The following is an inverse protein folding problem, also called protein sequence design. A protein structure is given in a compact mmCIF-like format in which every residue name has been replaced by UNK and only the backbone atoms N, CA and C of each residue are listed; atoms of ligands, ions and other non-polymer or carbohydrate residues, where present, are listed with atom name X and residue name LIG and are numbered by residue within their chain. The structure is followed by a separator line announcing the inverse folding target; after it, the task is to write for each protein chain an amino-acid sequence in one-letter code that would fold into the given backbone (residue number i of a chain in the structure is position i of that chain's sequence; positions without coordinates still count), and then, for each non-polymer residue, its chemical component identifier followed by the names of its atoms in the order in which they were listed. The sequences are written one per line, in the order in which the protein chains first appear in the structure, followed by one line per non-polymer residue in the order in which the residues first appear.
data_IF_717994091106
#
_entry.id   IF_717994091106
#
_cell.length_a   1.000
_cell.length_b   1.000
_cell.length_c   1.000
_cell.angle_alpha   90.00
_cell.angle_beta   90.00
_cell.angle_gamma   90.00
#
_symmetry.space_group_name_H-M   'P 1'
#
loop_
_entity.id
_entity.type
_entity.pdbx_description
1 polymer ?
#
# COMPACT_ATOMS: atom_id res chain seq x y z
N UNK A 1 14.85 9.90 -7.01
CA UNK A 1 13.64 9.18 -7.32
C UNK A 1 13.03 8.58 -8.66
N UNK A 2 13.00 9.87 -9.13
CA UNK A 2 11.43 9.57 -10.38
C UNK A 2 12.43 9.19 -11.65
N UNK A 3 13.72 9.50 -11.52
CA UNK A 3 14.71 8.96 -12.46
C UNK A 3 15.15 7.27 -12.43
N UNK A 4 15.10 6.98 -11.36
CA UNK A 4 15.55 5.71 -10.99
C UNK A 4 14.46 4.94 -11.55
N UNK A 5 12.94 5.66 -11.16
CA UNK A 5 11.40 5.04 -11.15
C UNK A 5 11.36 4.82 -12.75
N UNK A 6 11.61 6.30 -13.32
CA UNK A 6 11.47 6.17 -15.05
C UNK A 6 12.08 4.92 -16.18
N UNK A 7 13.64 4.89 -15.64
CA UNK A 7 14.99 4.30 -15.99
C UNK A 7 14.54 2.60 -15.71
N UNK A 8 13.68 2.38 -15.17
CA UNK A 8 13.45 1.07 -14.58
C UNK A 8 12.02 0.54 -15.37
N UNK A 9 11.16 1.30 -14.84
CA UNK A 9 10.11 1.57 -15.79
C UNK A 9 10.27 1.21 -17.58
N UNK A 10 11.22 1.96 -18.10
CA UNK A 10 11.38 1.85 -19.29
C UNK A 10 12.28 0.78 -19.45
N UNK A 11 13.08 0.37 -18.79
CA UNK A 11 14.48 -0.76 -19.20
C UNK A 11 13.31 -2.14 -18.97
N UNK A 12 12.02 -2.27 -18.17
CA UNK A 12 11.75 -3.30 -18.14
C UNK A 12 10.06 -3.70 -18.66
N UNK A 13 9.72 -2.45 -19.19
CA UNK A 13 8.40 -2.17 -19.79
C UNK A 13 7.27 -2.03 -18.83
N UNK A 14 7.65 -1.73 -17.44
CA UNK A 14 6.68 -1.93 -16.49
C UNK A 14 5.66 -0.70 -16.59
N UNK A 15 4.27 -1.34 -16.30
CA UNK A 15 3.17 -0.73 -16.11
C UNK A 15 3.05 0.10 -14.55
N UNK A 16 3.70 -0.67 -13.69
CA UNK A 16 3.87 -0.33 -12.69
C UNK A 16 5.15 -0.47 -11.75
N UNK A 17 5.50 0.80 -10.74
CA UNK A 17 7.26 1.06 -10.52
C UNK A 17 6.72 1.28 -8.93
N UNK A 18 6.99 0.53 -7.93
CA UNK A 18 6.97 0.44 -6.39
C UNK A 18 8.15 0.86 -5.43
N UNK A 19 8.68 1.68 -5.11
CA UNK A 19 9.60 2.22 -4.32
C UNK A 19 9.79 1.56 -2.62
N UNK A 20 10.82 1.92 -1.99
CA UNK A 20 11.07 2.03 -0.36
C UNK A 20 10.55 3.38 -0.06
N UNK A 21 10.57 3.14 1.12
CA UNK A 21 10.12 4.89 2.21
C UNK A 21 10.82 4.72 3.45
N UNK A 22 10.80 5.80 3.75
CA UNK A 22 10.64 5.84 5.43
C UNK A 22 9.36 6.35 6.05
N UNK A 23 9.33 6.02 7.48
CA UNK A 23 8.30 6.31 8.21
C UNK A 23 9.12 7.20 9.26
N UNK A 24 9.22 8.69 9.68
CA UNK A 24 9.53 9.34 10.47
C UNK A 24 8.45 9.77 12.12
N UNK A 25 8.46 8.53 12.83
CA UNK A 25 7.81 8.82 13.99
C UNK A 25 8.32 10.47 14.64
N UNK A 26 7.77 11.24 14.87
CA UNK A 26 8.52 12.39 16.07
C UNK A 26 7.71 12.29 17.65
N UNK A 27 8.69 11.88 18.60
CA UNK A 27 7.81 12.12 19.80
C UNK A 27 8.05 12.98 20.46
N UNK A 28 8.99 13.95 20.05
CA UNK A 28 9.41 15.35 20.47
C UNK A 28 10.00 16.22 19.60
N UNK A 29 10.58 17.59 19.45
CA UNK A 29 10.80 18.57 18.05
C UNK A 29 12.00 17.87 17.88
N UNK A 30 12.72 17.04 19.00
CA UNK A 30 14.38 16.77 18.84
C UNK A 30 14.33 15.24 18.70
N UNK A 31 13.63 14.42 18.96
CA UNK A 31 13.46 12.90 19.06
C UNK A 31 12.52 12.26 18.43
N UNK A 32 13.69 11.45 16.94
CA UNK A 32 12.07 10.32 16.14
C UNK A 32 12.30 9.22 16.24
N UNK A 33 11.91 8.56 15.79
CA UNK A 33 12.11 6.80 15.24
C UNK A 33 11.47 6.57 13.86
N UNK A 34 12.97 6.32 13.10
CA UNK A 34 12.86 6.19 12.03
C UNK A 34 12.41 4.41 11.64
N UNK A 35 11.68 4.43 10.59
CA UNK A 35 11.15 2.92 10.22
C UNK A 35 11.52 3.04 9.23
N UNK A 36 12.40 1.75 8.23
CA UNK A 36 12.73 2.12 6.59
C UNK A 36 11.63 1.02 6.34
N UNK A 37 10.70 0.85 5.28
CA UNK A 37 10.12 0.06 4.48
C UNK A 37 10.46 -0.15 3.49
N UNK A 38 10.92 -1.26 3.24
CA UNK A 38 11.44 -1.27 1.80
C UNK A 38 11.31 -3.08 1.10
N UNK A 39 11.25 -3.45 0.25
CA UNK A 39 11.28 -5.03 -0.66
C UNK A 39 12.49 -4.80 -1.53
N UNK A 40 13.18 -5.66 -1.43
CA UNK A 40 14.44 -6.37 -2.62
C UNK A 40 13.74 -5.66 -3.81
N UNK A 41 15.28 -5.01 -4.69
CA UNK A 41 14.97 -4.85 -6.11
C UNK A 41 14.41 -6.32 -6.59
N UNK A 42 13.39 -6.16 -7.59
CA UNK A 42 12.52 -7.49 -8.15
C UNK A 42 11.90 -6.87 -9.56
N UNK A 43 11.59 -7.47 -10.25
CA UNK A 43 11.25 -7.35 -11.53
C UNK A 43 10.39 -9.06 -11.80
N UNK A 44 9.01 -8.47 -11.66
CA UNK A 44 8.07 -9.95 -11.31
C UNK A 44 8.18 -10.35 -12.93
N UNK A 45 8.61 -11.54 -13.59
CA UNK A 45 8.52 -12.40 -14.70
C UNK A 45 6.90 -12.69 -14.93
N UNK A 46 6.21 -12.73 -14.52
CA UNK A 46 4.80 -12.66 -14.82
C UNK A 46 3.41 -11.90 -13.62
N UNK A 47 2.35 -11.60 -13.96
CA UNK A 47 1.31 -11.13 -13.45
C UNK A 47 1.50 -11.86 -12.20
N UNK A 48 1.19 -13.53 -11.98
CA UNK A 48 0.93 -14.12 -11.50
C UNK A 48 1.86 -14.58 -10.07
N UNK A 49 3.92 -14.21 -10.70
CA UNK A 49 4.39 -13.57 -9.31
C UNK A 49 4.17 -12.66 -8.87
N UNK A 50 3.98 -11.91 -9.04
CA UNK A 50 3.48 -10.51 -8.66
C UNK A 50 2.47 -10.95 -7.73
N UNK A 51 1.39 -11.46 -7.93
CA UNK A 51 0.23 -11.39 -7.04
C UNK A 51 0.38 -12.91 -5.68
N UNK A 52 1.51 -13.67 -5.88
CA UNK A 52 1.09 -14.62 -4.92
C UNK A 52 2.57 -14.04 -4.14
N UNK A 53 3.55 -12.82 -4.20
CA UNK A 53 4.36 -11.97 -3.95
C UNK A 53 3.79 -11.17 -2.87
N UNK A 54 2.85 -10.47 -3.28
CA UNK A 54 2.12 -8.94 -2.87
C UNK A 54 1.56 -8.73 -1.56
N UNK A 55 1.83 -10.00 -0.90
CA UNK A 55 1.30 -10.26 0.73
C UNK A 55 2.35 -9.59 1.47
N UNK A 56 3.84 -9.72 1.17
CA UNK A 56 4.75 -9.27 1.54
C UNK A 56 5.12 -7.77 1.30
N UNK A 57 4.93 -7.09 0.16
CA UNK A 57 4.59 -5.93 -0.17
C UNK A 57 3.72 -4.85 0.79
N UNK A 58 2.20 -5.63 0.82
CA UNK A 58 1.26 -5.38 1.64
C UNK A 58 2.24 -5.42 3.03
N UNK A 59 2.92 -6.32 3.38
CA UNK A 59 3.11 -6.10 5.10
C UNK A 59 4.48 -4.81 5.30
N UNK A 60 4.98 -4.78 3.83
CA UNK A 60 5.89 -3.68 4.49
C UNK A 60 5.12 -2.10 4.03
N UNK A 61 4.00 -2.23 3.59
CA UNK A 61 3.13 -0.94 3.83
C UNK A 61 3.26 0.17 2.04
N UNK A 62 4.17 -1.22 1.20
CA UNK A 62 4.18 -0.36 -0.11
C UNK A 62 3.30 -0.48 -0.67
N UNK A 63 2.17 -0.95 -0.62
CA UNK A 63 0.79 -0.96 -1.56
C UNK A 63 -0.50 0.22 -1.13
N UNK A 64 0.15 0.94 -0.43
CA UNK A 64 -1.01 1.24 0.56
C UNK A 64 -1.05 3.02 -0.36
N UNK A 65 -0.25 3.54 -0.54
CA UNK A 65 -0.66 5.02 -1.26
C UNK A 65 0.36 5.10 -2.43
N UNK A 66 -0.46 6.35 -3.31
CA UNK A 66 0.59 6.63 -4.19
C UNK A 66 1.76 7.02 -4.19
N UNK A 67 2.06 7.80 -3.38
CA UNK A 67 3.26 8.60 -3.27
C UNK A 67 4.75 7.77 -3.28
N UNK A 68 4.73 6.53 -3.69
CA UNK A 68 5.79 6.23 -3.79
C UNK A 68 5.68 4.72 -4.85
N UNK A 69 5.01 5.84 -6.03
CA UNK A 69 4.76 4.80 -6.94
C UNK A 69 4.60 5.29 -8.33
N UNK A 70 5.24 4.95 -9.56
CA UNK A 70 4.98 5.34 -11.02
C UNK A 70 4.07 4.62 -11.48
N UNK A 71 3.10 5.20 -12.49
CA UNK A 71 2.00 4.58 -12.90
C UNK A 71 2.14 4.76 -14.43
N UNK A 72 1.89 3.63 -15.23
CA UNK A 72 1.72 4.02 -16.64
C UNK A 72 0.92 4.73 -17.18
N UNK A 73 0.52 5.52 -17.70
CA UNK A 73 -0.38 6.76 -17.66
C UNK A 73 -1.26 5.98 -18.81
N UNK A 74 -1.04 5.52 -19.61
CA UNK A 74 -1.83 4.82 -20.30
C UNK A 74 -2.61 3.34 -20.03
N UNK A 75 -1.94 3.10 -18.83
CA UNK A 75 -2.58 1.69 -18.45
C UNK A 75 -3.98 2.41 -17.40
N UNK A 76 -3.27 3.30 -16.28
CA UNK A 76 -4.50 4.12 -15.58
C UNK A 76 -5.59 4.46 -16.42
N UNK A 77 -5.47 4.83 -17.66
CA UNK A 77 -6.56 6.17 -18.31
C UNK A 77 -7.29 4.32 -18.96
N UNK A 78 -6.25 3.73 -19.56
CA UNK A 78 -7.11 2.84 -20.68
C UNK A 78 -7.95 1.45 -19.73
N UNK A 79 -7.97 1.96 -18.50
CA UNK A 79 -8.76 0.95 -17.90
C UNK A 79 -9.69 1.70 -16.97
N UNK A 80 -10.01 3.11 -16.87
CA UNK A 80 -10.76 4.06 -16.50
C UNK A 80 -10.27 3.89 -15.18
N UNK A 81 -9.55 3.80 -14.49
CA UNK A 81 -8.90 3.77 -12.93
C UNK A 81 -9.21 5.52 -12.14
N UNK A 82 -9.79 5.36 -11.07
CA UNK A 82 -9.65 7.10 -10.87
C UNK A 82 -9.75 6.79 -9.52
N UNK A 83 -9.98 7.62 -8.51
CA UNK A 83 -9.71 7.97 -7.03
C UNK A 83 -10.71 8.03 -6.82
N UNK A 84 -11.29 6.81 -5.95
CA UNK A 84 -13.02 7.04 -5.45
C UNK A 84 -13.29 7.92 -4.73
N UNK A 85 -14.71 8.50 -4.50
CA UNK A 85 -14.88 9.27 -3.60
C UNK A 85 -14.75 8.76 -1.96
N UNK A 86 -14.37 8.35 -1.52
CA UNK A 86 -14.27 7.48 -0.07
C UNK A 86 -13.38 8.28 0.73
N UNK A 87 -13.39 7.75 2.26
CA UNK A 87 -12.24 8.20 2.97
C UNK A 87 -11.09 7.34 2.88
N UNK A 88 -10.10 7.67 2.67
CA UNK A 88 -8.75 6.27 2.32
C UNK A 88 -8.69 6.17 0.92
N UNK A 89 -8.82 7.42 -0.10
CA UNK A 89 -9.49 6.80 -1.34
C UNK A 89 -7.73 6.47 -2.28
N UNK A 90 -6.95 6.57 -1.17
CA UNK A 90 -5.19 6.06 -1.90
C UNK A 90 -5.62 4.79 -1.65
N UNK A 91 -6.05 4.24 -1.14
CA UNK A 91 -6.07 2.78 -0.52
C UNK A 91 -6.87 1.54 -2.04
N UNK A 92 -8.20 2.33 -2.03
CA UNK A 92 -8.87 1.31 -3.09
C UNK A 92 -8.64 1.74 -4.50
N UNK A 93 -8.06 3.16 -5.23
CA UNK A 93 -7.24 2.95 -5.63
C UNK A 93 -6.15 2.16 -6.25
N UNK A 94 -5.02 1.94 -5.45
CA UNK A 94 -4.04 1.06 -5.43
C UNK A 94 -4.28 -0.35 -5.81
N UNK A 95 -5.36 -0.63 -4.86
CA UNK A 95 -6.03 -1.76 -5.46
C UNK A 95 -6.75 -1.94 -6.84
N UNK A 96 -7.18 -0.86 -7.15
CA UNK A 96 -7.51 -0.78 -8.47
C UNK A 96 -6.61 -1.02 -9.81
N UNK A 97 -5.44 -0.47 -9.70
CA UNK A 97 -4.18 -0.30 -10.20
C UNK A 97 -3.47 -1.90 -9.96
N UNK A 98 -3.78 -2.30 -8.99
CA UNK A 98 -2.99 -3.92 -9.15
C UNK A 98 -3.29 -4.75 -9.42
N UNK A 99 -4.79 -5.26 -9.60
CA UNK A 99 -5.81 -5.63 -9.33
C UNK A 99 -5.46 -6.23 -10.65
N UNK A 100 -5.20 -5.83 -12.03
CA UNK A 100 -4.74 -6.53 -13.30
C UNK A 100 -3.58 -6.22 -14.02
N UNK A 101 -2.60 -5.50 -13.37
CA UNK A 101 -1.86 -5.20 -13.73
C UNK A 101 -0.09 -6.24 -14.00
N UNK A 102 0.17 -6.41 -15.11
CA UNK A 102 0.84 -7.15 -15.65
C UNK A 102 2.13 -7.44 -15.36
N UNK A 103 2.72 -5.91 -15.59
CA UNK A 103 4.63 -5.45 -15.37
C UNK A 103 5.03 -4.59 -14.42
N UNK A 104 5.29 -5.55 -13.47
CA UNK A 104 5.52 -4.73 -12.16
C UNK A 104 7.09 -4.92 -11.77
N UNK A 105 7.53 -3.33 -11.01
CA UNK A 105 8.75 -3.49 -10.98
C UNK A 105 8.72 -2.90 -9.54
N UNK A 106 9.82 -3.55 -8.41
CA UNK A 106 10.44 -2.85 -7.27
C UNK A 106 11.68 -2.68 -7.30
N UNK A 107 11.68 -1.37 -6.79
CA UNK A 107 13.20 -1.08 -6.17
C UNK A 107 13.39 -0.75 -5.10
N UNK A 108 14.13 -1.40 -4.26
CA UNK A 108 14.69 -1.18 -2.76
C UNK A 108 15.14 0.45 -2.57
N UNK A 109 15.42 1.38 -3.35
CA UNK A 109 15.83 2.33 -2.73
C UNK A 109 14.31 3.10 -1.95
N UNK A 110 14.96 3.80 -1.16
CA UNK A 110 13.88 4.54 -0.13
C UNK A 110 14.04 5.96 -0.15
N UNK A 111 13.22 6.66 -0.74
CA UNK A 111 13.19 8.04 -1.25
C UNK A 111 12.26 8.90 -0.61
N UNK A 112 11.17 8.73 -0.21
CA UNK A 112 10.14 9.67 0.09
C UNK A 112 10.62 9.21 1.99
N UNK A 113 10.15 10.46 2.61
CA UNK A 113 9.87 10.46 4.12
C UNK A 113 8.20 10.34 4.50
N UNK A 114 7.73 9.31 5.52
CA UNK A 114 6.36 10.07 5.60
C UNK A 114 6.50 10.07 6.89
N UNK A 115 6.10 11.36 7.39
CA UNK A 115 6.51 12.19 8.24
C UNK A 115 5.19 12.03 9.60
N UNK A 116 5.51 11.42 10.64
CA UNK A 116 4.36 11.11 11.62
C UNK A 116 4.90 12.24 12.88
N UNK A 117 4.04 13.59 12.74
CA UNK A 117 4.99 14.29 14.05
C UNK A 117 3.32 15.11 14.52
N UNK A 118 1.67 15.11 13.82
CA UNK A 118 0.78 15.69 14.13
C UNK A 118 -0.11 14.96 14.77
N UNK A 119 -0.81 14.94 15.72
CA UNK A 119 -2.08 15.13 16.70
C UNK A 119 -2.98 15.59 15.77
N UNK A 120 -3.02 15.81 14.63
CA UNK A 120 -4.06 16.77 13.80
C UNK A 120 -3.98 16.38 12.38
N UNK A 121 -3.59 14.81 12.13
CA UNK A 121 -3.48 14.58 11.00
C UNK A 121 -4.90 13.55 10.88
N UNK A 122 -5.49 13.71 9.95
CA UNK A 122 -6.72 12.98 9.37
C UNK A 122 -7.01 11.92 10.28
N UNK A 123 -5.64 10.58 9.84
CA UNK A 123 -5.66 9.28 10.05
C UNK A 123 -5.35 9.29 11.94
N UNK A 124 -4.98 10.36 12.36
CA UNK A 124 -4.95 10.37 13.60
C UNK A 124 -6.18 10.71 14.87
N UNK A 125 -7.27 11.35 13.92
CA UNK A 125 -8.52 11.97 14.78
C UNK A 125 -9.52 10.78 14.80
N UNK A 126 -10.12 10.96 16.33
CA UNK A 126 -11.61 10.19 16.79
C UNK A 126 -12.33 10.14 15.69
N UNK A 127 -12.78 8.50 15.24
CA UNK A 127 -13.61 8.53 13.66
C UNK A 127 -15.00 7.90 14.56
N UNK A 128 -16.24 7.90 14.37
CA UNK A 128 -17.04 7.35 15.18
C UNK A 128 -17.15 6.21 13.77
N UNK A 129 -16.98 6.02 12.58
CA UNK A 129 -17.08 5.10 11.64
C UNK A 129 -16.10 4.78 11.31
N UNK A 130 -14.80 4.42 11.93
CA UNK A 130 -13.53 3.28 12.19
C UNK A 130 -13.66 2.16 11.91
N UNK A 131 -14.66 1.51 12.85
CA UNK A 131 -15.20 0.10 12.70
C UNK A 131 -15.57 -0.23 10.79
N UNK A 132 -16.63 0.73 10.62
CA UNK A 132 -17.53 0.78 9.23
C UNK A 132 -16.34 0.31 8.04
N UNK A 133 -15.34 1.55 8.20
CA UNK A 133 -14.01 1.53 7.48
C UNK A 133 -13.40 0.94 7.41
N UNK A 134 -12.89 -0.24 8.39
CA UNK A 134 -11.91 -1.18 8.37
C UNK A 134 -12.63 -2.28 8.07
N UNK A 135 -13.92 -2.59 7.98
CA UNK A 135 -14.70 -4.25 7.59
C UNK A 135 -14.31 -3.38 6.02
N UNK A 136 -14.70 -2.43 5.75
CA UNK A 136 -14.91 -1.71 4.53
C UNK A 136 -13.14 -2.06 3.42
N UNK A 137 -12.31 -1.83 4.47
CA UNK A 137 -10.76 -2.03 4.03
C UNK A 137 -10.40 -3.54 3.54
N UNK A 138 -11.06 -4.32 5.10
CA UNK A 138 -10.30 -5.59 4.28
C UNK A 138 -11.94 -6.87 3.69
N UNK A 139 -12.64 -6.27 3.28
CA UNK A 139 -13.51 -6.82 2.12
C UNK A 139 -12.96 -6.46 1.04
N UNK A 140 -12.30 -4.97 0.75
CA UNK A 140 -11.84 -5.02 -0.60
C UNK A 140 -10.23 -5.77 -0.91
N UNK A 141 -9.63 -6.16 -0.03
CA UNK A 141 -8.61 -7.21 0.51
C UNK A 141 -9.21 -8.84 -0.10
N UNK A 142 -9.98 -8.70 0.39
CA UNK A 142 -10.61 -10.00 0.63
C UNK A 142 -11.39 -10.67 -0.91
N UNK A 143 -12.27 -9.18 -1.64
CA UNK A 143 -12.26 -9.07 -3.01
C UNK A 143 -11.34 -9.18 -3.83
N UNK A 144 -9.92 -8.63 -3.57
CA UNK A 144 -8.57 -8.61 -4.52
C UNK A 144 -8.17 -9.82 -4.74
N UNK A 145 -7.66 -10.64 -3.30
CA UNK A 145 -7.13 -12.29 -3.32
C UNK A 145 -8.08 -13.14 -3.78
N UNK A 146 -9.60 -13.50 -4.08
CA UNK A 146 -10.32 -13.90 -4.79
C UNK A 146 -10.31 -13.15 -6.26
N UNK A 147 -10.37 -12.37 -6.84
CA UNK A 147 -10.16 -11.90 -7.95
C UNK A 147 -8.92 -12.86 -8.79
N UNK A 148 -7.61 -12.57 -7.91
CA UNK A 148 -6.61 -13.38 -7.94
C UNK A 148 -6.71 -14.80 -8.20
N UNK A 149 -7.66 -15.76 -7.56
CA UNK A 149 -7.50 -17.00 -7.21
C UNK A 149 -6.51 -17.57 -6.60
N UNK A 150 -5.71 -16.69 -5.41
CA UNK A 150 -4.69 -16.93 -4.33
C UNK A 150 -4.96 -17.43 -3.10
N UNK A 151 -5.31 -18.60 -2.75
CA UNK A 151 -6.02 -19.00 -1.37
C UNK A 151 -5.00 -19.93 -0.96
N UNK A 152 -3.68 -19.39 -0.50
CA UNK A 152 -2.42 -20.18 -0.13
C UNK A 152 -2.45 -20.20 1.66
N UNK A 153 -1.96 -20.89 2.60
CA UNK A 153 -2.31 -20.51 4.25
C UNK A 153 -1.40 -19.53 4.52
N UNK A 154 0.23 -18.93 3.66
CA UNK A 154 0.43 -17.35 3.82
C UNK A 154 -0.46 -16.49 3.63
N UNK A 155 -1.07 -16.49 2.57
CA UNK A 155 -2.67 -15.49 2.18
C UNK A 155 -3.50 -15.38 3.22
N UNK A 156 -4.07 -16.69 3.16
CA UNK A 156 -4.74 -16.75 4.31
C UNK A 156 -4.45 -16.07 5.57
N UNK A 157 -3.37 -16.61 6.34
CA UNK A 157 -2.78 -15.86 7.50
C UNK A 157 -2.94 -14.26 7.04
N UNK A 158 -1.92 -13.75 6.40
CA UNK A 158 -1.82 -12.32 6.04
C UNK A 158 -2.96 -11.76 6.27
N UNK A 159 -3.93 -11.88 5.70
CA UNK A 159 -5.49 -11.27 5.79
C UNK A 159 -5.70 -11.29 6.76
N UNK A 160 -5.87 -12.61 7.46
CA UNK A 160 -6.65 -12.68 8.96
C UNK A 160 -5.72 -11.73 10.07
N UNK A 161 -4.37 -11.84 9.78
CA UNK A 161 -3.80 -11.18 10.51
C UNK A 161 -3.93 -9.27 10.34
N UNK A 162 -3.72 -8.90 9.36
CA UNK A 162 -4.13 -7.82 8.69
C UNK A 162 -5.73 -7.47 9.57
N UNK A 163 -6.71 -8.11 9.35
CA UNK A 163 -7.66 -7.62 9.93
C UNK A 163 -7.67 -7.37 11.07
N UNK A 164 -7.05 -8.82 11.51
CA UNK A 164 -6.96 -8.47 13.48
C UNK A 164 -6.34 -7.02 13.90
N UNK A 165 -5.09 -6.75 13.21
CA UNK A 165 -3.87 -5.56 14.07
C UNK A 165 -5.50 -4.29 13.59
N UNK A 166 -6.26 -4.09 12.40
CA UNK A 166 -7.47 -3.18 12.26
C UNK A 166 -7.89 -3.21 13.09
N UNK A 167 -8.82 -4.42 13.50
CA UNK A 167 -9.42 -4.15 14.55
C UNK A 167 -8.96 -3.72 16.17
N UNK A 168 -7.81 -4.25 16.43
CA UNK A 168 -6.79 -3.18 17.32
C UNK A 168 -7.12 -1.85 16.95
N UNK A 169 -6.70 -1.51 15.90
CA UNK A 169 -7.00 0.22 15.69
C UNK A 169 -7.73 0.75 15.98
N UNK A 170 -8.92 -0.12 15.98
CA UNK A 170 -10.43 0.47 16.26
C UNK A 170 -10.95 0.65 17.74
N UNK A 171 -9.79 -0.37 18.40
CA UNK A 171 -10.50 -0.50 19.93
C UNK A 171 -9.14 0.91 20.17
N UNK A 172 -8.16 1.26 19.80
CA UNK A 172 -7.40 2.35 20.18
C UNK A 172 -7.74 3.99 19.54
N UNK A 173 -8.58 3.95 18.75
CA UNK A 173 -9.19 4.86 18.53
C UNK A 173 -10.81 5.46 19.36
N UNK A 174 -11.18 4.15 19.74
CA UNK A 174 -11.92 4.58 20.87
C UNK A 174 -11.36 5.09 22.08
N UNK A 175 -9.82 4.62 22.38
CA UNK A 175 -9.16 4.92 23.68
C UNK A 175 -8.80 6.72 23.64
N UNK A 176 -8.76 6.82 22.72
CA UNK A 176 -7.90 7.98 22.22
C UNK A 176 -8.79 9.58 21.91
N UNK A 177 -9.72 9.49 22.70
CA UNK A 177 -11.43 10.17 22.62
C UNK A 177 -10.54 11.33 23.57
#
# INVERSE_FOLDING_TARGET
MLEDMVTAAEKNSSQFVVTGFYIDTYYTDSEKFVQEQAYKDCVYPTQQAFREDAHHLFDLNLLYSPWNKLFLTEYVKGNGIYFPQTFWDDFPFILSVIRDVERVTVLSGKYYHFIRKRQESETARYRRDMYDKREEEHGWMIDLYEHWNIHTPETEEFLARRYSERLIGCIENVTNR
#
